data_IF_561626184007
#
_entry.id   IF_561626184007
#
_cell.length_a   1.000
_cell.length_b   1.000
_cell.length_c   1.000
_cell.angle_alpha   90.00
_cell.angle_beta   90.00
_cell.angle_gamma   90.00
#
_symmetry.space_group_name_H-M   'P 1'
#
loop_
_entity.id
_entity.type
_entity.pdbx_description
1 polymer ?
#
# COMPACT_ATOMS: atom_id res chain seq x y z
N UNK A 1 5.74 16.82 -2.39
CA UNK A 1 6.00 16.74 -3.40
C UNK A 1 7.55 17.43 -3.97
N UNK A 2 8.29 16.35 -3.51
CA UNK A 2 9.70 16.26 -3.84
C UNK A 2 10.14 17.47 -5.05
N UNK A 3 11.65 18.10 -5.67
CA UNK A 3 11.49 18.29 -7.08
C UNK A 3 11.83 17.50 -7.93
N UNK A 4 11.36 17.06 -8.67
CA UNK A 4 11.33 15.58 -9.68
C UNK A 4 12.73 16.00 -9.99
N UNK A 5 13.81 15.21 -9.80
CA UNK A 5 15.15 15.56 -10.25
C UNK A 5 15.32 15.61 -12.15
N UNK A 6 16.10 16.70 -12.16
CA UNK A 6 16.17 16.97 -13.98
C UNK A 6 16.98 15.71 -14.26
N UNK A 7 16.67 14.74 -14.32
CA UNK A 7 17.33 13.74 -14.83
C UNK A 7 16.87 12.98 -15.59
N UNK A 8 16.98 13.00 -17.28
CA UNK A 8 16.11 11.76 -18.05
C UNK A 8 15.95 10.65 -17.58
N UNK A 9 14.92 9.92 -18.22
CA UNK A 9 14.84 8.24 -17.92
C UNK A 9 15.65 7.52 -18.18
N UNK A 10 16.81 8.08 -19.41
CA UNK A 10 18.28 7.37 -19.75
C UNK A 10 19.32 7.72 -18.58
N UNK A 11 19.10 9.17 -18.33
CA UNK A 11 20.01 9.52 -17.14
C UNK A 11 19.84 8.72 -15.83
N UNK A 12 18.33 8.67 -15.45
CA UNK A 12 18.23 7.62 -14.19
C UNK A 12 18.95 5.87 -14.61
N UNK A 13 18.76 5.34 -15.48
CA UNK A 13 18.88 4.15 -15.91
C UNK A 13 20.66 3.81 -15.89
N UNK A 14 21.11 5.01 -16.23
CA UNK A 14 22.53 4.89 -15.99
C UNK A 14 23.49 5.12 -14.91
N UNK A 15 22.68 5.63 -13.90
CA UNK A 15 23.07 6.27 -12.69
C UNK A 15 23.11 4.72 -11.61
N UNK A 16 22.12 4.18 -11.55
CA UNK A 16 21.47 2.73 -11.40
C UNK A 16 22.23 1.51 -12.02
N UNK A 17 23.09 1.61 -13.03
CA UNK A 17 23.54 0.50 -14.30
C UNK A 17 22.12 -0.33 -15.01
N UNK A 18 21.30 -0.38 -14.52
CA UNK A 18 19.89 -0.96 -15.24
C UNK A 18 18.51 -0.61 -14.69
N UNK A 19 17.81 -1.03 -15.63
CA UNK A 19 16.28 -1.13 -14.89
C UNK A 19 15.92 -1.53 -13.98
N UNK A 20 16.61 -2.71 -13.25
CA UNK A 20 16.13 -3.49 -12.20
C UNK A 20 16.46 -2.63 -10.93
N UNK A 21 17.90 -2.39 -11.60
CA UNK A 21 18.67 -1.55 -10.17
C UNK A 21 18.11 -0.57 -9.66
N UNK A 22 17.26 0.13 -10.82
CA UNK A 22 16.34 1.58 -10.20
C UNK A 22 15.01 0.74 -9.32
N UNK A 23 14.71 -0.09 -10.13
CA UNK A 23 13.50 -0.54 -9.11
C UNK A 23 13.27 -0.91 -8.24
N UNK A 24 14.74 -1.62 -8.00
CA UNK A 24 15.27 -2.27 -6.45
C UNK A 24 15.18 -1.11 -5.67
N UNK A 25 16.05 -0.32 -5.79
CA UNK A 25 16.24 1.25 -4.89
C UNK A 25 15.03 1.93 -5.23
N UNK A 26 13.70 2.10 -5.53
CA UNK A 26 12.24 2.83 -5.58
C UNK A 26 11.71 1.57 -4.51
N UNK A 27 11.98 0.25 -4.77
CA UNK A 27 11.42 -0.72 -3.83
C UNK A 27 11.88 -0.72 -1.92
N UNK A 28 12.94 -0.32 -2.13
CA UNK A 28 13.74 -0.09 -0.88
C UNK A 28 13.60 1.32 0.01
N UNK A 29 13.83 2.39 -1.28
CA UNK A 29 13.24 3.70 -0.68
C UNK A 29 11.67 3.57 0.03
N UNK A 30 10.65 2.59 -1.06
CA UNK A 30 9.03 2.82 -0.41
C UNK A 30 9.43 1.87 1.07
N UNK A 31 9.80 0.51 0.80
CA UNK A 31 9.84 0.09 2.29
C UNK A 31 10.05 0.50 3.36
N UNK A 32 11.83 1.28 3.04
CA UNK A 32 11.94 3.02 4.29
C UNK A 32 11.12 3.82 4.53
N UNK A 33 10.25 4.23 3.77
CA UNK A 33 9.29 5.47 3.91
C UNK A 33 8.08 4.49 4.60
N UNK A 34 7.55 3.55 4.48
CA UNK A 34 6.42 2.77 5.71
C UNK A 34 6.74 2.81 7.29
N UNK A 35 5.85 3.56 8.09
CA UNK A 35 6.15 3.83 9.19
C UNK A 35 6.36 2.88 9.82
N UNK A 36 7.22 2.65 11.02
CA UNK A 36 7.33 1.29 12.46
C UNK A 36 6.74 1.41 13.25
N UNK A 37 5.95 2.43 14.04
CA UNK A 37 4.81 2.71 14.55
C UNK A 37 3.95 4.03 13.94
N UNK A 38 2.83 4.01 14.72
CA UNK A 38 1.75 5.52 14.51
C UNK A 38 2.67 6.25 14.42
N UNK A 39 2.26 7.58 13.50
CA UNK A 39 2.73 8.80 13.70
C UNK A 39 1.79 10.20 14.55
N UNK A 40 -0.03 9.12 14.20
CA UNK A 40 -0.42 10.02 14.91
C UNK A 40 -1.19 8.99 16.21
N UNK A 41 -1.10 9.16 17.21
CA UNK A 41 -1.42 7.83 18.36
C UNK A 41 -2.53 8.27 18.57
N UNK A 42 -2.88 9.59 19.10
CA UNK A 42 -4.23 10.02 19.25
C UNK A 42 -5.17 10.17 18.26
N UNK A 43 -4.78 9.42 16.84
CA UNK A 43 -5.72 9.89 15.75
C UNK A 43 -5.77 8.33 15.14
N UNK A 44 -5.62 7.30 15.56
CA UNK A 44 -5.06 6.42 15.07
C UNK A 44 -5.79 6.19 13.60
N UNK A 45 -7.56 6.30 13.50
CA UNK A 45 -8.40 5.81 12.19
C UNK A 45 -7.91 6.68 11.34
N UNK A 46 -7.89 8.55 11.73
CA UNK A 46 -7.22 9.23 10.58
C UNK A 46 -6.17 8.94 9.62
N UNK A 47 -5.03 8.13 10.71
CA UNK A 47 -3.66 7.91 10.32
C UNK A 47 -3.77 6.26 9.35
N UNK A 48 -4.93 5.11 9.37
CA UNK A 48 -5.14 4.30 9.12
C UNK A 48 -5.74 4.64 7.33
N UNK A 49 -7.00 6.08 7.29
CA UNK A 49 -7.30 6.14 6.16
C UNK A 49 -6.30 7.16 5.36
N UNK A 50 -5.54 7.75 5.98
CA UNK A 50 -4.29 8.39 5.10
C UNK A 50 -3.39 7.23 4.67
N UNK A 51 -2.90 6.08 5.49
CA UNK A 51 -2.49 5.43 4.35
C UNK A 51 -2.85 4.60 3.49
N UNK A 52 -3.63 4.03 3.93
CA UNK A 52 -5.02 3.27 2.86
C UNK A 52 -5.33 3.97 1.78
N UNK A 53 -5.67 5.46 1.97
CA UNK A 53 -5.60 6.36 0.68
C UNK A 53 -3.94 6.06 -0.28
N UNK A 54 -3.19 6.65 0.68
CA UNK A 54 -1.99 6.53 -0.63
C UNK A 54 -1.44 5.79 -0.63
N UNK A 55 -1.40 4.19 -0.22
CA UNK A 55 -1.44 2.80 -0.95
C UNK A 55 -2.12 2.13 -1.78
N UNK A 56 -3.82 2.82 -1.35
CA UNK A 56 -4.34 2.09 -2.38
C UNK A 56 -5.31 2.31 -3.00
N UNK A 57 -5.21 3.74 -2.70
CA UNK A 57 -6.15 4.45 -3.98
C UNK A 57 -5.90 4.20 -5.26
N UNK A 58 -6.91 4.48 -6.52
CA UNK A 58 -6.60 4.24 -7.99
C UNK A 58 -7.59 5.72 -8.51
N UNK A 59 -7.02 6.39 -8.91
CA UNK A 59 -7.58 8.18 -9.46
C UNK A 59 -8.75 7.29 -10.15
N UNK A 60 -8.57 6.41 -11.07
CA UNK A 60 -9.28 5.55 -12.28
C UNK A 60 -8.86 4.15 -12.30
N UNK A 61 -10.26 3.62 -13.08
CA UNK A 61 -9.64 2.15 -13.52
C UNK A 61 -8.69 1.66 -14.53
N UNK A 62 -8.47 2.63 -15.37
CA UNK A 62 -7.34 2.68 -16.33
C UNK A 62 -5.52 3.00 -15.39
N UNK A 63 -5.63 3.75 -14.54
CA UNK A 63 -4.35 3.86 -12.98
C UNK A 63 -4.65 2.29 -12.76
N UNK A 64 -5.46 2.06 -12.09
CA UNK A 64 -5.27 0.23 -11.16
C UNK A 64 -4.82 -0.46 -12.22
N UNK A 65 -5.50 -0.92 -13.52
CA UNK A 65 -4.52 -1.08 -14.49
C UNK A 65 -2.96 -1.81 -14.47
N UNK A 66 -2.88 -0.29 -14.95
CA UNK A 66 -1.74 0.12 -15.20
C UNK A 66 -0.53 -0.05 -13.73
N UNK A 67 -1.02 0.35 -13.05
CA UNK A 67 -0.51 -0.01 -11.33
C UNK A 67 0.09 -1.42 -11.09
N UNK A 68 -1.21 -2.29 -11.37
CA UNK A 68 -1.48 -4.01 -11.26
C UNK A 68 -0.35 -4.12 -12.32
N UNK A 69 -0.37 -3.91 -13.68
CA UNK A 69 0.50 -4.74 -14.43
C UNK A 69 2.20 -4.55 -14.68
N UNK A 70 2.55 -3.11 -13.38
CA UNK A 70 3.77 -3.09 -13.25
C UNK A 70 4.32 -3.91 -12.24
N UNK A 71 3.19 -3.89 -10.81
CA UNK A 71 3.09 -4.79 -10.24
C UNK A 71 3.71 -6.13 -10.64
N UNK A 72 2.85 -6.99 -11.44
CA UNK A 72 3.00 -7.95 -11.84
C UNK A 72 4.06 -8.10 -12.40
N UNK A 73 4.30 -7.36 -13.64
CA UNK A 73 5.97 -7.31 -14.37
C UNK A 73 7.12 -6.97 -13.50
N UNK A 74 7.13 -6.68 -11.68
CA UNK A 74 7.56 -6.84 -11.36
C UNK A 74 8.14 -7.66 -9.94
N UNK A 75 7.12 -8.59 -9.83
CA UNK A 75 7.14 -9.92 -9.41
C UNK A 75 7.40 -10.81 -10.38
N UNK A 76 7.84 -10.79 -11.39
CA UNK A 76 8.71 -11.96 -12.37
C UNK A 76 10.33 -11.97 -11.85
N UNK A 77 10.51 -10.51 -11.13
CA UNK A 77 12.00 -10.34 -10.90
C UNK A 77 12.56 -11.00 -9.48
N UNK A 78 13.18 -12.00 -9.25
CA UNK A 78 13.35 -12.49 -7.87
C UNK A 78 13.68 -11.48 -6.91
N UNK A 79 14.42 -10.16 -7.35
CA UNK A 79 15.23 -9.36 -6.68
C UNK A 79 14.33 -8.25 -5.74
N UNK A 80 13.39 -8.43 -7.12
CA UNK A 80 12.05 -7.33 -6.84
C UNK A 80 10.86 -7.98 -6.07
N UNK A 81 10.76 -9.44 -6.14
CA UNK A 81 9.94 -10.25 -5.74
C UNK A 81 10.28 -10.39 -3.86
N UNK A 82 11.65 -10.05 -3.31
CA UNK A 82 12.34 -9.56 -2.20
C UNK A 82 12.14 -8.75 -1.64
N UNK A 83 12.08 -7.78 -2.05
CA UNK A 83 11.90 -6.21 -1.73
C UNK A 83 10.31 -6.12 -1.33
N UNK A 84 9.47 -6.29 -1.87
CA UNK A 84 7.89 -6.20 -1.81
C UNK A 84 7.91 -7.39 -0.77
N UNK A 85 8.02 -8.19 -0.42
CA UNK A 85 7.98 -9.09 0.73
C UNK A 85 7.79 -8.63 1.97
N UNK A 86 9.94 -8.14 1.66
CA UNK A 86 9.90 -7.00 2.99
C UNK A 86 8.65 -6.13 2.95
N UNK A 87 8.17 -5.53 2.29
CA UNK A 87 7.70 -4.10 2.73
C UNK A 87 5.98 -4.78 2.86
N UNK A 88 5.49 -5.53 2.48
CA UNK A 88 4.54 -6.15 3.02
C UNK A 88 3.97 -6.88 4.14
N UNK A 89 5.30 -7.01 4.66
CA UNK A 89 5.50 -7.74 6.36
C UNK A 89 5.51 -6.15 7.16
N UNK A 90 6.33 -5.55 6.32
CA UNK A 90 6.46 -3.82 7.03
C UNK A 90 4.63 -3.17 7.32
N UNK A 91 4.10 -3.31 5.89
CA UNK A 91 2.87 -2.72 6.52
C UNK A 91 1.62 -3.53 6.85
N UNK A 92 2.16 -5.03 7.10
CA UNK A 92 1.05 -5.37 7.95
C UNK A 92 1.57 -5.52 9.67
N UNK A 93 2.83 -5.22 9.62
CA UNK A 93 3.06 -5.02 11.21
C UNK A 93 3.05 -3.66 11.32
N UNK A 94 2.55 -2.47 10.81
CA UNK A 94 2.16 -1.27 10.86
C UNK A 94 0.64 -1.11 10.98
N UNK A 95 0.15 -1.58 10.02
CA UNK A 95 -1.46 -1.81 9.93
C UNK A 95 -1.68 -2.50 11.16
N UNK A 96 -0.91 -3.37 11.70
CA UNK A 96 -1.84 -4.27 13.10
C UNK A 96 -1.33 -3.29 14.24
N UNK A 97 -0.13 -2.53 14.49
CA UNK A 97 -0.23 -1.21 15.46
C UNK A 97 -1.36 -0.19 15.19
N UNK A 98 -1.93 0.50 14.17
CA UNK A 98 -2.18 0.93 14.05
C UNK A 98 -3.93 0.52 14.51
N UNK A 99 -4.23 -0.69 14.22
CA UNK A 99 -5.29 -1.81 14.69
C UNK A 99 -5.64 -2.13 16.05
N UNK A 100 -4.11 -1.77 16.82
CA UNK A 100 -4.07 -1.70 18.76
C UNK A 100 -4.69 -0.76 19.23
N UNK A 101 -4.39 0.40 18.34
CA UNK A 101 -4.08 1.94 19.27
C UNK A 101 -5.69 2.14 18.95
N UNK A 102 -6.23 1.22 17.77
CA UNK A 102 -8.25 1.86 17.67
C UNK A 102 -8.87 1.10 18.81
N UNK A 103 -8.49 -0.01 19.58
CA UNK A 103 -8.99 -0.55 20.47
C UNK A 103 -10.41 -1.57 20.90
N UNK A 104 -10.59 -1.55 19.17
CA UNK A 104 -12.07 -2.31 18.81
C UNK A 104 -11.98 -3.98 19.72
N UNK A 105 -13.23 -3.92 19.75
CA UNK A 105 -13.47 -4.70 20.96
C UNK A 105 -13.55 -6.44 20.29
N UNK A 106 -14.00 -6.36 18.67
CA UNK A 106 -14.20 -7.66 18.12
C UNK A 106 -12.89 -8.38 17.18
N UNK A 107 -12.16 -7.25 16.87
CA UNK A 107 -10.98 -7.44 16.09
C UNK A 107 -9.80 -8.93 16.38
N UNK A 108 -10.34 -9.26 17.78
CA UNK A 108 -9.48 -10.63 18.00
C UNK A 108 -7.87 -10.08 18.14
N UNK A 109 -7.18 -10.84 17.27
CA UNK A 109 -5.39 -10.89 17.50
C UNK A 109 -5.32 -9.35 16.20
N UNK A 110 -4.70 -8.42 16.35
CA UNK A 110 -4.51 -7.45 15.58
C UNK A 110 -3.37 -7.35 14.48
N UNK A 111 -2.47 -8.60 14.49
CA UNK A 111 -1.69 -9.12 13.06
C UNK A 111 -2.40 -9.66 12.15
N UNK A 112 -3.89 -10.86 12.52
CA UNK A 112 -4.68 -11.20 11.32
C UNK A 112 -5.92 -10.03 11.08
N UNK A 113 -6.34 -9.20 11.82
CA UNK A 113 -6.79 -8.07 11.68
C UNK A 113 -6.65 -7.37 10.31
N UNK A 114 -5.43 -6.71 10.51
CA UNK A 114 -4.47 -6.45 9.61
C UNK A 114 -4.03 -6.41 8.54
N UNK A 115 -3.84 -7.98 8.45
CA UNK A 115 -4.14 -8.76 7.29
C UNK A 115 -5.12 -8.88 6.43
N UNK A 116 -6.20 -9.21 6.89
CA UNK A 116 -7.57 -9.08 6.52
C UNK A 116 -7.85 -7.58 5.83
N UNK A 117 -7.64 -6.91 6.52
CA UNK A 117 -7.90 -5.56 5.82
C UNK A 117 -7.33 -5.34 4.84
N UNK A 118 -5.95 -5.79 4.80
CA UNK A 118 -5.15 -5.43 3.58
C UNK A 118 -4.93 -6.32 2.73
N UNK A 119 -5.65 -7.55 2.61
CA UNK A 119 -6.14 -8.26 1.59
C UNK A 119 -7.41 -7.99 1.09
N UNK A 120 -8.30 -7.03 1.72
CA UNK A 120 -9.27 -6.84 1.64
C UNK A 120 -9.12 -4.78 0.66
N UNK A 121 -8.19 -4.31 1.15
CA UNK A 121 -7.65 -2.83 0.55
C UNK A 121 -7.03 -3.33 -1.20
N UNK A 122 -5.97 -4.72 -1.22
CA UNK A 122 -5.60 -5.09 -2.09
C UNK A 122 -6.92 -5.29 -3.08
N UNK A 123 -7.55 -5.89 -2.55
CA UNK A 123 -9.02 -6.66 -3.07
C UNK A 123 -9.70 -5.37 -3.72
N UNK A 124 -9.52 -4.71 -3.60
CA UNK A 124 -10.77 -3.16 -3.55
C UNK A 124 -9.56 -2.43 -4.52
N UNK A 125 -8.34 -2.48 -4.90
CA UNK A 125 -7.93 -2.35 -5.68
C UNK A 125 -7.96 -3.05 -7.35
N UNK A 126 -8.28 -4.58 -7.39
CA UNK A 126 -8.45 -4.94 -8.60
C UNK A 126 -10.20 -5.04 -8.95
N UNK A 127 -11.09 -4.98 -8.08
CA UNK A 127 -11.85 -4.56 -8.28
C UNK A 127 -12.25 -3.48 -8.79
N UNK A 128 -11.41 -2.28 -8.73
CA UNK A 128 -11.30 -0.92 -9.23
C UNK A 128 -11.10 -0.75 -10.81
N UNK A 129 -10.07 -1.49 -10.71
CA UNK A 129 -9.29 -1.99 -12.57
C UNK A 129 -10.39 -2.76 -13.42
N UNK A 130 -11.38 -3.70 -12.46
CA UNK A 130 -12.42 -4.18 -13.33
C UNK A 130 -13.86 -3.09 -13.58
N UNK A 131 -13.95 -2.31 -12.73
CA UNK A 131 -15.34 -1.81 -12.89
C UNK A 131 -15.05 -0.01 -13.17
N UNK A 132 -15.34 0.40 -14.33
CA UNK A 132 -16.14 1.50 -14.61
C UNK A 132 -16.76 2.26 -13.96
N UNK A 133 -17.07 2.18 -12.63
CA UNK A 133 -18.07 3.29 -12.48
C UNK A 133 -18.42 3.76 -10.68
N UNK A 134 -19.89 4.32 -10.35
CA UNK A 134 -20.07 4.90 -8.92
C UNK A 134 -20.32 3.62 -8.15
N UNK A 135 -19.88 3.31 -7.06
CA UNK A 135 -20.07 1.79 -6.75
C UNK A 135 -18.99 0.75 -6.16
N UNK A 136 -17.41 1.57 -7.14
CA UNK A 136 -15.95 0.98 -6.92
C UNK A 136 -15.68 0.90 -5.20
N UNK A 137 -15.19 0.20 -4.51
CA UNK A 137 -14.83 0.33 -3.13
C UNK A 137 -13.74 1.23 -2.73
N UNK A 138 -13.86 2.23 -2.46
CA UNK A 138 -12.26 2.87 -2.09
C UNK A 138 -12.16 2.54 -0.75
N UNK A 139 -10.80 2.96 0.06
CA UNK A 139 -9.74 2.46 0.89
C UNK A 139 -10.69 2.89 1.94
N UNK A 140 -11.56 4.07 2.11
CA UNK A 140 -12.17 4.64 3.48
C UNK A 140 -13.41 4.02 3.50
N UNK A 141 -14.26 3.72 2.67
CA UNK A 141 -15.69 2.90 2.48
C UNK A 141 -14.91 0.97 2.87
N UNK A 142 -13.99 0.27 1.90
CA UNK A 142 -13.27 -0.74 3.42
C UNK A 142 -13.40 -0.83 4.41
N UNK A 143 -12.66 0.33 5.25
CA UNK A 143 -12.03 0.46 6.60
C UNK A 143 -13.37 0.54 7.32
N UNK A 144 -14.28 1.73 6.93
CA UNK A 144 -15.54 1.78 7.50
C UNK A 144 -16.61 0.68 7.89
N UNK A 145 -16.47 -0.21 6.61
CA UNK A 145 -17.45 -1.85 7.04
C UNK A 145 -16.14 -2.50 7.50
N UNK A 146 -15.01 -2.48 7.94
CA UNK A 146 -14.62 -3.26 8.70
C UNK A 146 -14.71 -2.77 10.49
N UNK A 147 -14.72 -1.44 10.74
CA UNK A 147 -15.38 -0.67 11.88
C UNK A 147 -16.23 -1.17 12.01
N UNK A 148 -17.50 -1.20 11.44
CA UNK A 148 -18.82 -1.80 11.63
C UNK A 148 -18.56 -2.97 11.92
N UNK A 149 -17.70 -4.31 11.84
CA UNK A 149 -17.42 -5.69 11.88
C UNK A 149 -16.97 -5.85 13.35
N UNK A 150 -15.98 -4.89 14.09
CA UNK A 150 -15.22 -5.08 14.94
C UNK A 150 -15.21 -4.08 15.71
N UNK A 151 -16.58 -2.97 15.80
CA UNK A 151 -17.13 -2.49 16.97
C UNK A 151 -17.91 -3.43 17.53
#
# INVERSE_FOLDING_TARGET
MAPAAELSPAGLVKRFGSRTGLLRALGEHWVGAIPREPQLPDRPLEELRRFARDGFAAPSGAAAIAGLTDLLADLADDSTRAVLREGVERQLHYVARLVEHLALPRTGDPVRAAALLLDALHGGLVRRATEAGEGSPTPDNTIDAFLEWWT
#
